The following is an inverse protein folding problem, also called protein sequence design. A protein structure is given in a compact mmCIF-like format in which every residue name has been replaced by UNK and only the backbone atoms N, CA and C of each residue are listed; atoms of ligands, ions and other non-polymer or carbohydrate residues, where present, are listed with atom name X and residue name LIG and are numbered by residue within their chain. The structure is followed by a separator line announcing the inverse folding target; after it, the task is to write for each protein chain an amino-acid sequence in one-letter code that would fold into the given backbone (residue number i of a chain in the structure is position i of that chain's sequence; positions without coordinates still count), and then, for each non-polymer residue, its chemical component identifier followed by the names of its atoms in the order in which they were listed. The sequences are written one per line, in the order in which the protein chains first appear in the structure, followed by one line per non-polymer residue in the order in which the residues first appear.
data_IF_576166452833
#
_entry.id   IF_576166452833
#
_cell.length_a   1.000
_cell.length_b   1.000
_cell.length_c   1.000
_cell.angle_alpha   90.00
_cell.angle_beta   90.00
_cell.angle_gamma   90.00
#
_symmetry.space_group_name_H-M   'P 1'
#
loop_
_entity.id
_entity.type
_entity.pdbx_description
1 polymer ?
#
# COMPACT_ATOMS: atom_id res chain seq x y z
N UNK A 1 -9.79 15.27 9.34
CA UNK A 1 -10.22 14.32 10.47
C UNK A 1 -9.99 12.79 10.58
N UNK A 2 -8.97 12.89 11.19
CA UNK A 2 -8.93 11.20 11.91
C UNK A 2 -9.67 10.77 12.66
N UNK A 3 -10.87 9.65 12.59
CA UNK A 3 -12.19 9.59 13.65
C UNK A 3 -11.00 9.30 15.21
N UNK A 4 -11.34 10.37 16.08
CA UNK A 4 -11.34 10.42 17.24
C UNK A 4 -12.52 9.29 18.25
N UNK A 5 -12.20 8.15 17.77
CA UNK A 5 -13.43 6.51 17.78
C UNK A 5 -13.06 5.69 18.99
N UNK A 6 -13.50 5.44 19.58
CA UNK A 6 -12.94 4.71 20.70
C UNK A 6 -12.55 3.45 20.63
N UNK A 7 -12.78 2.42 19.45
CA UNK A 7 -12.47 1.36 19.28
C UNK A 7 -11.55 1.39 17.82
N UNK A 8 -10.07 1.67 19.34
CA UNK A 8 -8.88 1.07 17.64
C UNK A 8 -8.99 -0.34 17.50
N UNK A 9 -9.95 -1.09 16.79
CA UNK A 9 -9.83 -2.61 16.08
C UNK A 9 -8.29 -2.15 14.97
N UNK A 10 -7.74 -3.58 14.54
CA UNK A 10 -6.68 -3.77 14.11
C UNK A 10 -7.40 -2.96 11.97
N UNK A 11 -8.69 -3.60 12.20
CA UNK A 11 -8.93 -2.93 10.76
C UNK A 11 -9.68 -1.44 10.34
N UNK A 12 -9.79 -0.89 11.94
CA UNK A 12 -9.91 0.58 11.84
C UNK A 12 -9.14 1.22 11.89
N UNK A 13 -7.51 0.57 12.43
CA UNK A 13 -6.43 1.44 12.45
C UNK A 13 -5.43 1.80 11.00
N UNK A 14 -6.19 0.75 10.52
CA UNK A 14 -5.17 0.12 9.22
C UNK A 14 -6.18 0.18 7.62
N UNK A 15 -7.99 0.27 7.82
CA UNK A 15 -8.57 0.58 6.54
C UNK A 15 -8.97 0.67 6.47
N UNK A 16 -10.52 0.72 7.76
CA UNK A 16 -12.06 1.13 8.08
C UNK A 16 -11.92 2.85 7.91
N UNK A 17 -10.60 3.51 8.54
CA UNK A 17 -10.73 5.01 8.16
C UNK A 17 -10.84 5.30 6.88
N UNK A 18 -11.95 6.10 6.70
CA UNK A 18 -11.42 6.70 5.17
C UNK A 18 -10.40 7.31 4.64
N UNK A 19 -9.53 8.50 5.58
CA UNK A 19 -8.03 8.63 4.82
C UNK A 19 -7.27 7.44 4.82
N UNK A 20 -7.06 6.43 5.52
CA UNK A 20 -6.39 5.45 5.69
C UNK A 20 -7.03 4.29 3.91
N UNK A 21 -8.09 4.32 4.39
CA UNK A 21 -8.61 3.37 2.92
C UNK A 21 -8.36 4.13 1.64
N UNK A 22 -8.61 5.70 1.27
CA UNK A 22 -8.79 6.45 0.59
C UNK A 22 -6.90 6.07 0.36
N UNK A 23 -5.73 6.42 1.11
CA UNK A 23 -4.32 6.24 0.71
C UNK A 23 -4.26 4.79 0.40
N UNK A 24 -4.78 3.62 0.71
CA UNK A 24 -4.81 2.33 0.69
C UNK A 24 -5.50 2.01 -0.85
N UNK A 25 -6.87 2.82 -1.23
CA UNK A 25 -7.32 3.22 -2.57
C UNK A 25 -6.42 3.33 -3.69
N UNK A 26 -5.55 4.74 -3.43
CA UNK A 26 -4.07 5.22 -3.99
C UNK A 26 -3.33 4.31 -4.65
N UNK A 27 -2.84 3.84 -3.68
CA UNK A 27 -1.71 2.94 -4.41
C UNK A 27 -1.97 1.54 -4.11
N UNK A 28 -3.17 1.23 -4.40
CA UNK A 28 -3.17 -0.75 -4.58
C UNK A 28 -4.81 -0.73 -5.48
N UNK A 29 -5.15 -0.03 -5.28
CA UNK A 29 -6.16 -0.24 -6.46
C UNK A 29 -5.98 -0.82 -8.39
N UNK A 30 -4.93 -0.16 -8.34
CA UNK A 30 -4.62 -0.62 -9.92
C UNK A 30 -4.32 -2.32 -10.28
N UNK A 31 -3.65 -2.76 -8.77
CA UNK A 31 -3.17 -4.32 -8.46
C UNK A 31 -4.25 -5.34 -7.98
N UNK A 32 -4.85 -4.48 -7.45
CA UNK A 32 -6.36 -5.07 -6.75
C UNK A 32 -7.04 -5.31 -7.53
N UNK A 33 -7.48 -4.25 -8.54
CA UNK A 33 -9.25 -4.19 -8.79
C UNK A 33 -9.85 -4.31 -8.14
N UNK A 34 -11.45 -4.90 -8.62
CA UNK A 34 -12.78 -5.22 -7.76
C UNK A 34 -12.02 -6.00 -6.45
N UNK A 35 -10.49 -6.23 -6.40
CA UNK A 35 -10.68 -6.99 -4.96
C UNK A 35 -10.34 -5.95 -3.75
N UNK A 36 -10.58 -5.03 -4.15
CA UNK A 36 -9.89 -3.59 -3.21
C UNK A 36 -10.54 -3.51 -1.96
N UNK A 37 -10.72 -3.61 -0.86
CA UNK A 37 -11.73 -3.50 -0.22
C UNK A 37 -11.02 -3.16 1.56
N UNK A 38 -11.98 -2.17 2.26
CA UNK A 38 -11.50 -1.85 3.15
C UNK A 38 -11.20 -3.09 4.80
N UNK A 39 -11.27 -4.03 4.29
CA UNK A 39 -11.63 -5.15 5.31
C UNK A 39 -10.73 -5.94 5.04
N UNK A 40 -9.42 -6.20 6.00
CA UNK A 40 -8.30 -6.80 6.49
C UNK A 40 -8.35 -8.01 6.10
N UNK A 41 -8.88 -8.59 6.96
CA UNK A 41 -8.92 -9.90 6.38
C UNK A 41 -9.37 -10.77 4.89
N UNK A 42 -10.12 -9.76 4.60
CA UNK A 42 -10.38 -9.76 3.00
C UNK A 42 -9.12 -9.38 1.93
N UNK A 43 -8.58 -8.54 2.29
CA UNK A 43 -7.20 -8.00 1.66
C UNK A 43 -6.17 -8.91 1.79
N UNK A 44 -5.88 -9.45 3.32
CA UNK A 44 -5.27 -10.93 3.63
C UNK A 44 -5.55 -11.86 2.35
N UNK A 45 -6.88 -12.30 2.32
CA UNK A 45 -7.06 -13.25 1.42
C UNK A 45 -6.97 -12.72 -0.07
N UNK A 46 -7.26 -11.53 -0.67
CA UNK A 46 -6.68 -11.29 -1.51
C UNK A 46 -4.94 -11.15 -2.04
N UNK A 47 -4.53 -10.99 -0.88
CA UNK A 47 -2.78 -10.71 -1.21
C UNK A 47 -2.60 -12.55 -1.36
N UNK A 48 -3.12 -13.32 -0.84
CA UNK A 48 -2.79 -14.72 -0.85
C UNK A 48 -3.23 -15.72 -1.94
N UNK A 49 -4.78 -14.57 -2.44
CA UNK A 49 -4.55 -15.57 -4.18
C UNK A 49 -3.74 -15.77 -5.01
N UNK A 50 -3.75 -16.65 -5.91
CA UNK A 50 -2.84 -17.25 -7.01
C UNK A 50 -3.25 -16.36 -8.44
N UNK A 51 -4.41 -16.38 -8.28
CA UNK A 51 -5.20 -15.62 -9.53
C UNK A 51 -3.94 -14.14 -10.39
N UNK A 52 -3.58 -13.80 -9.69
CA UNK A 52 -2.93 -12.59 -10.57
C UNK A 52 -1.79 -13.04 -10.76
N UNK A 53 -0.83 -12.45 -11.50
CA UNK A 53 0.20 -12.22 -12.31
C UNK A 53 1.75 -12.00 -11.38
N UNK A 54 2.48 -12.89 -11.59
CA UNK A 54 3.49 -12.77 -10.63
C UNK A 54 4.04 -11.71 -10.66
N UNK A 55 4.10 -10.33 -11.31
CA UNK A 55 4.73 -9.62 -11.01
C UNK A 55 3.32 -8.45 -10.01
N UNK A 56 2.17 -8.42 -10.45
CA UNK A 56 1.30 -8.07 -9.47
C UNK A 56 1.82 -8.30 -7.85
N UNK A 57 1.51 -9.77 -7.64
CA UNK A 57 1.87 -10.42 -6.36
C UNK A 57 3.15 -9.89 -5.95
N UNK A 58 4.25 -9.81 -6.60
CA UNK A 58 5.62 -9.49 -6.17
C UNK A 58 5.47 -7.93 -5.76
N UNK A 59 4.76 -6.94 -6.62
CA UNK A 59 4.80 -5.88 -6.34
C UNK A 59 3.79 -5.22 -5.05
N UNK A 60 2.58 -6.10 -5.22
CA UNK A 60 1.78 -5.90 -4.09
C UNK A 60 1.98 -6.34 -2.61
N UNK A 61 2.78 -7.01 -2.12
CA UNK A 61 3.69 -7.60 -1.17
C UNK A 61 4.34 -6.20 -0.66
N UNK A 62 5.29 -5.43 -1.20
CA UNK A 62 5.94 -4.22 -0.72
C UNK A 62 5.14 -3.41 -0.44
N UNK A 63 4.07 -3.05 -1.72
CA UNK A 63 2.98 -1.70 -1.28
C UNK A 63 2.12 -2.27 -0.01
N UNK A 64 1.85 -3.34 0.52
CA UNK A 64 0.84 -3.94 1.25
C UNK A 64 1.79 -3.52 2.81
N UNK A 65 3.20 -3.88 2.88
CA UNK A 65 3.93 -3.52 4.01
C UNK A 65 4.07 -2.37 4.28
N UNK A 66 4.07 -1.39 3.57
CA UNK A 66 4.61 -0.02 3.35
C UNK A 66 3.54 0.67 3.51
N UNK A 67 2.61 0.44 2.89
CA UNK A 67 1.17 1.29 3.23
C UNK A 67 0.80 1.04 5.24
N UNK A 68 1.27 -0.41 5.44
CA UNK A 68 0.86 -0.54 6.84
C UNK A 68 1.64 0.69 7.95
N UNK A 69 3.28 0.55 7.41
CA UNK A 69 4.27 1.22 7.82
C UNK A 69 3.93 2.79 8.00
N UNK A 70 3.68 2.93 7.03
CA UNK A 70 3.29 4.12 6.85
C UNK A 70 2.22 5.36 7.36
N UNK A 71 0.61 4.23 7.66
CA UNK A 71 -0.42 4.45 8.15
C UNK A 71 -0.06 4.15 9.72
N UNK A 72 0.62 3.43 9.79
CA UNK A 72 1.07 3.06 11.42
C UNK A 72 2.59 4.82 12.02
N UNK A 73 2.70 5.22 11.49
CA UNK A 73 4.10 5.88 11.37
C UNK A 73 2.96 7.39 11.66
N UNK A 74 1.73 7.66 10.41
CA UNK A 74 1.00 8.98 10.29
C UNK A 74 0.05 8.63 11.99
N UNK A 75 -0.12 7.51 12.10
CA UNK A 75 -0.99 7.72 13.37
C UNK A 75 -0.07 8.30 14.66
N UNK A 76 1.26 7.60 14.70
CA UNK A 76 1.98 7.84 15.62
C UNK A 76 2.57 9.14 16.00
N UNK A 77 2.84 9.94 14.54
CA UNK A 77 3.29 11.30 14.59
C UNK A 77 1.75 11.81 15.04
N UNK A 78 0.80 11.85 14.42
CA UNK A 78 -0.36 12.78 15.16
C UNK A 78 -0.92 12.63 16.80
N UNK A 79 -0.41 11.46 17.31
CA UNK A 79 -0.39 11.64 18.22
C UNK A 79 0.46 11.72 19.46
N UNK A 80 2.07 12.05 18.34
CA UNK A 80 2.92 12.90 19.56
C UNK A 80 2.69 14.72 19.18
N UNK A 81 1.58 14.89 18.82
CA UNK A 81 1.21 16.19 18.32
C UNK A 81 2.13 17.12 16.78
N UNK A 82 2.22 15.48 15.91
CA UNK A 82 2.46 16.11 14.78
C UNK A 82 1.25 16.12 14.11
N UNK A 83 1.78 16.97 12.94
CA UNK A 83 0.47 17.22 12.13
C UNK A 83 0.17 16.26 11.20
N UNK A 84 -1.58 16.33 10.44
CA UNK A 84 -1.67 15.18 9.72
C UNK A 84 -1.57 15.63 8.35
N UNK A 85 -1.11 14.38 7.41
CA UNK A 85 -0.03 14.52 6.52
C UNK A 85 -1.39 14.59 5.21
N UNK A 86 -1.45 14.50 4.29
CA UNK A 86 -2.65 14.60 3.57
C UNK A 86 -2.29 13.69 2.61
N UNK A 87 -3.79 12.97 1.90
CA UNK A 87 -3.08 11.47 1.56
C UNK A 87 -2.54 11.20 0.48
N UNK A 88 -2.26 12.43 -1.01
CA UNK A 88 -1.57 12.75 -1.54
C UNK A 88 0.09 12.46 -1.15
N UNK A 89 0.28 12.90 -0.26
CA UNK A 89 1.80 13.11 0.21
C UNK A 89 1.89 11.83 0.72
N UNK A 90 1.01 11.50 1.92
CA UNK A 90 1.21 9.98 2.11
C UNK A 90 1.65 8.88 0.84
N UNK A 91 0.31 8.44 -0.06
CA UNK A 91 0.53 7.89 -0.93
C UNK A 91 2.00 8.06 -1.93
N UNK A 92 2.14 9.40 -2.72
CA UNK A 92 3.41 9.49 -3.00
C UNK A 92 5.07 9.16 -2.13
N UNK A 93 4.60 9.13 -0.52
CA UNK A 93 5.78 8.52 0.25
C UNK A 93 5.59 7.17 0.12
N UNK A 94 4.67 6.19 0.17
CA UNK A 94 4.58 4.73 -0.43
C UNK A 94 4.75 4.39 -1.58
N UNK A 95 4.44 4.85 -2.80
CA UNK A 95 5.06 4.96 -3.79
C UNK A 95 6.19 5.07 -4.02
N UNK A 96 7.27 6.11 -3.40
CA UNK A 96 8.79 6.34 -3.56
C UNK A 96 9.37 5.07 -2.99
N UNK A 97 8.98 4.79 -1.74
CA UNK A 97 9.40 3.72 -0.94
C UNK A 97 9.47 2.27 -1.95
N UNK A 98 8.04 2.34 -2.39
CA UNK A 98 8.32 0.98 -3.17
C UNK A 98 9.10 0.70 -4.28
N UNK A 99 9.09 2.12 -4.85
CA UNK A 99 9.83 2.27 -5.98
C UNK A 99 11.53 2.09 -5.89
N UNK A 100 11.94 2.41 -4.57
CA UNK A 100 13.51 2.13 -4.00
C UNK A 100 13.82 0.94 -3.95
N UNK A 101 12.69 0.23 -3.08
CA UNK A 101 11.97 -1.14 -2.81
C UNK A 101 12.72 -2.24 -4.14
N UNK A 102 11.79 -2.21 -5.34
CA UNK A 102 12.03 -2.49 -6.30
C UNK A 102 13.35 -2.79 -7.40
N UNK A 103 13.72 -1.33 -7.22
CA UNK A 103 15.04 -0.78 -7.91
C UNK A 103 16.25 -1.21 -7.26
N UNK A 104 16.18 -1.56 -5.94
CA UNK A 104 17.33 -2.00 -5.11
C UNK A 104 17.62 -3.99 -5.26
N UNK A 105 16.40 -4.16 -6.01
CA UNK A 105 16.26 -6.06 -5.87
C UNK A 105 17.50 -5.99 -7.39
N UNK A 106 18.05 -5.08 -7.61
CA UNK A 106 19.19 -5.27 -8.97
C UNK A 106 19.09 -6.55 -9.95
N UNK A 107 18.02 -6.67 -10.26
CA UNK A 107 18.07 -8.22 -11.07
C UNK A 107 18.74 -8.21 -12.58
N UNK A 108 19.14 -9.44 -12.52
CA UNK A 108 20.54 -9.49 -13.96
C UNK A 108 19.65 -9.68 -15.22
N UNK A 109 20.40 -9.92 -16.21
CA UNK A 109 19.32 -10.35 -17.26
C UNK A 109 18.67 -11.83 -17.65
N UNK A 110 17.88 -12.07 -17.87
CA UNK A 110 16.94 -13.28 -18.00
C UNK A 110 16.11 -13.60 -16.54
N UNK A 111 16.00 -12.76 -16.29
CA UNK A 111 15.71 -12.87 -14.29
C UNK A 111 13.95 -13.07 -14.25
N UNK A 112 13.56 -13.75 -13.57
CA UNK A 112 12.28 -14.35 -13.71
C UNK A 112 11.65 -13.11 -13.37
N UNK A 113 11.80 -11.81 -12.42
CA UNK A 113 10.95 -10.68 -12.45
C UNK A 113 11.55 -9.41 -13.00
N UNK A 114 11.97 -10.06 -14.62
CA UNK A 114 12.15 -9.09 -15.49
C UNK A 114 11.15 -8.27 -15.63
N UNK A 115 10.95 -7.19 -15.76
CA UNK A 115 9.81 -5.95 -16.10
C UNK A 115 9.03 -5.70 -15.29
N UNK A 116 9.53 -6.32 -13.88
CA UNK A 116 8.96 -5.90 -12.30
C UNK A 116 8.84 -4.10 -12.44
N UNK A 117 9.92 -4.03 -12.99
CA UNK A 117 9.90 -1.77 -12.54
C UNK A 117 9.11 -1.53 -13.64
N UNK A 118 9.06 -2.00 -14.85
CA UNK A 118 8.36 -1.41 -16.12
C UNK A 118 6.58 -1.85 -15.35
N UNK A 119 6.40 -2.90 -15.10
CA UNK A 119 4.97 -2.69 -14.31
C UNK A 119 4.77 -2.30 -13.25
N UNK A 120 5.56 -1.70 -12.36
CA UNK A 120 5.22 -0.77 -11.41
C UNK A 120 5.29 0.95 -11.66
N UNK A 121 5.78 0.69 -12.84
CA UNK A 121 5.60 2.12 -13.45
C UNK A 121 3.96 2.20 -14.11
N UNK A 122 3.50 0.98 -14.82
CA UNK A 122 2.34 0.91 -15.45
C UNK A 122 0.98 1.24 -14.49
N UNK A 123 1.27 0.81 -13.38
CA UNK A 123 0.78 0.64 -12.16
C UNK A 123 0.11 1.95 -11.50
N UNK A 124 1.53 2.83 -11.24
CA UNK A 124 1.88 3.74 -10.43
C UNK A 124 2.11 5.17 -11.41
N UNK A 125 2.03 5.68 -12.48
CA UNK A 125 1.56 6.52 -13.15
C UNK A 125 0.31 7.01 -12.82
N UNK A 126 0.64 8.39 -12.17
CA UNK A 126 -0.08 9.28 -11.74
C UNK A 126 1.08 10.15 -11.93
#
# INVERSE_FOLDING_TARGET
MGCGEKDENRDHLYYTCPYTFTVWMTVAERLLGAAITPDWDDTVVSLLSTTRSRLDTVILRPVFHTSIYVIWKESNSRRHGGACAFVEATSKGIGKVVKNDISSLKYKGNHKLEGLLQRWFAVNSN
#
